data_IF_180484060298
#
_entry.id   IF_180484060298
#
_cell.length_a   1.000
_cell.length_b   1.000
_cell.length_c   1.000
_cell.angle_alpha   90.00
_cell.angle_beta   90.00
_cell.angle_gamma   90.00
#
_symmetry.space_group_name_H-M   'P 1'
#
loop_
_entity.id
_entity.type
_entity.pdbx_description
1 polymer ?
#
# COMPACT_ATOMS: atom_id res chain seq x y z
N UNK A 1 2.63 2.27 -24.61
CA UNK A 1 2.26 1.78 -23.58
C UNK A 1 2.56 2.32 -22.07
N UNK A 2 1.82 3.39 -21.76
CA UNK A 2 2.34 3.82 -20.69
C UNK A 2 1.79 2.57 -19.36
N UNK A 3 2.83 2.77 -18.24
CA UNK A 3 2.52 1.08 -17.46
C UNK A 3 1.02 2.35 -16.90
N UNK A 4 0.17 1.20 -16.78
CA UNK A 4 -1.29 1.76 -16.08
C UNK A 4 -0.66 1.90 -14.40
N UNK A 5 -0.62 3.44 -14.14
CA UNK A 5 -0.27 3.55 -12.78
C UNK A 5 -1.11 3.07 -11.58
N UNK A 6 -0.86 2.21 -10.78
CA UNK A 6 -1.21 2.01 -9.43
C UNK A 6 -2.24 2.86 -8.83
N UNK A 7 -3.01 2.93 -9.32
CA UNK A 7 -4.24 3.88 -9.41
C UNK A 7 -5.26 3.68 -8.36
N UNK A 8 -5.30 2.72 -8.03
CA UNK A 8 -6.11 2.17 -6.64
C UNK A 8 -6.12 2.16 -5.18
N UNK A 9 -6.62 3.04 -4.29
CA UNK A 9 -6.63 3.68 -3.29
C UNK A 9 -7.19 2.21 -2.65
N UNK A 10 -6.39 1.91 -1.56
CA UNK A 10 -6.72 0.36 -0.89
C UNK A 10 -6.91 0.57 0.84
N UNK A 11 -7.63 0.38 1.25
CA UNK A 11 -7.27 0.45 3.07
C UNK A 11 -6.94 -0.71 3.26
N UNK A 12 -6.38 -0.58 4.58
CA UNK A 12 -5.20 -1.57 5.25
C UNK A 12 -5.82 -3.38 4.97
N UNK A 13 -7.30 -3.33 5.52
CA UNK A 13 -7.91 -4.66 5.30
C UNK A 13 -7.64 -5.19 3.39
N UNK A 14 -7.80 -4.18 2.94
CA UNK A 14 -7.98 -4.04 1.52
C UNK A 14 -6.22 -5.29 1.11
N UNK A 15 -5.05 -4.31 1.53
CA UNK A 15 -4.07 -4.24 1.65
C UNK A 15 -3.55 -5.77 1.73
N UNK A 16 -3.65 -6.38 3.31
CA UNK A 16 -3.64 -7.43 4.01
C UNK A 16 -4.11 -8.79 3.26
N UNK A 17 -4.99 -8.40 2.80
CA UNK A 17 -5.83 -9.46 1.58
C UNK A 17 -5.15 -9.66 0.53
N UNK A 18 -4.12 -8.68 -0.26
CA UNK A 18 -3.83 -8.83 -1.71
C UNK A 18 -2.93 -8.73 -1.71
N UNK A 19 -1.92 -8.98 -0.06
CA UNK A 19 -0.60 -8.84 0.02
C UNK A 19 -0.11 -9.74 1.35
N UNK A 20 -1.01 -10.83 1.31
CA UNK A 20 -0.25 -11.74 2.60
C UNK A 20 0.81 -11.77 3.00
N UNK A 21 1.52 -11.80 4.06
CA UNK A 21 3.00 -12.30 4.40
C UNK A 21 4.02 -11.34 3.63
N UNK A 22 3.85 -10.04 3.32
CA UNK A 22 4.88 -9.22 2.41
C UNK A 22 5.06 -7.91 2.80
N UNK A 23 5.97 -7.10 2.62
CA UNK A 23 6.27 -6.11 2.84
C UNK A 23 5.87 -5.38 1.91
N UNK A 24 5.12 -4.18 2.56
CA UNK A 24 4.46 -3.28 1.01
C UNK A 24 5.30 -1.48 1.18
N UNK A 25 5.14 -1.24 0.11
CA UNK A 25 5.74 0.74 0.82
C UNK A 25 4.14 0.69 0.17
N UNK A 26 3.75 1.64 0.96
CA UNK A 26 2.78 2.69 0.82
C UNK A 26 3.00 4.29 0.65
N UNK A 27 2.46 4.60 -0.22
CA UNK A 27 2.27 6.34 -0.53
C UNK A 27 0.88 6.52 -0.49
N UNK A 28 1.18 8.05 -0.43
CA UNK A 28 -0.32 8.94 -0.62
C UNK A 28 -0.76 8.75 0.52
N UNK A 29 -0.59 8.33 1.56
CA UNK A 29 -1.50 7.69 3.17
C UNK A 29 -2.28 8.83 3.09
N UNK A 30 -3.59 8.35 3.55
CA UNK A 30 -4.65 9.20 4.23
C UNK A 30 -5.20 8.45 5.80
N UNK A 31 -5.01 9.33 6.78
CA UNK A 31 -4.83 9.47 7.65
C UNK A 31 -6.81 9.65 8.62
N UNK A 32 -6.94 9.29 9.69
CA UNK A 32 -8.36 9.87 10.01
C UNK A 32 -7.47 10.71 11.04
N UNK A 33 -7.48 11.77 11.42
CA UNK A 33 -7.09 12.49 12.20
C UNK A 33 -7.12 12.45 13.83
N UNK A 34 -8.85 12.04 13.30
CA UNK A 34 -9.80 11.62 15.10
C UNK A 34 -9.20 10.61 15.72
N UNK A 35 -9.18 9.49 14.95
CA UNK A 35 -9.33 7.72 14.93
C UNK A 35 -7.25 7.17 15.12
N UNK A 36 -6.77 7.97 14.31
CA UNK A 36 -5.47 7.79 14.14
C UNK A 36 -5.33 6.32 12.48
N UNK A 37 -6.26 6.53 12.52
CA UNK A 37 -6.07 5.19 11.91
C UNK A 37 -5.68 5.39 10.19
N UNK A 38 -4.90 4.54 9.27
CA UNK A 38 -4.92 4.94 8.00
C UNK A 38 -6.70 3.85 7.39
N UNK A 39 -7.22 5.47 6.87
CA UNK A 39 -7.65 5.01 5.78
C UNK A 39 -7.94 4.30 4.72
N UNK A 40 -6.82 4.85 3.57
CA UNK A 40 -6.50 4.50 2.54
C UNK A 40 -5.36 5.22 2.02
N UNK A 41 -4.45 3.81 1.40
CA UNK A 41 -3.35 4.34 0.68
C UNK A 41 -2.94 3.28 -0.52
N UNK A 42 -2.20 3.92 -0.99
CA UNK A 42 -1.66 3.60 -2.38
C UNK A 42 -0.28 2.19 -2.35
N UNK A 43 -0.25 1.29 -2.73
CA UNK A 43 1.11 0.20 -2.83
C UNK A 43 1.74 0.83 -3.53
N UNK A 44 3.18 1.21 -3.76
CA UNK A 44 4.05 1.92 -4.43
C UNK A 44 4.85 0.49 -4.69
N UNK A 45 4.84 -0.57 -4.27
CA UNK A 45 5.72 -1.93 -4.41
C UNK A 45 5.24 -2.25 -2.89
N UNK A 46 6.25 -4.29 -3.11
CA UNK A 46 5.81 -5.15 -2.55
C UNK A 46 6.70 -6.08 -2.69
N UNK A 47 6.77 -6.82 -1.55
CA UNK A 47 7.78 -8.25 -1.57
C UNK A 47 8.23 -9.10 -0.23
N UNK A 48 8.93 -10.17 -0.40
CA UNK A 48 9.24 -11.08 0.90
C UNK A 48 9.69 -10.72 2.05
N UNK A 49 10.76 -9.27 1.60
CA UNK A 49 11.47 -8.70 2.78
C UNK A 49 11.25 -7.15 2.71
N UNK A 50 11.97 -6.35 3.16
CA UNK A 50 11.82 -4.67 3.64
C UNK A 50 12.46 -4.22 2.31
N UNK A 51 13.55 -4.53 1.75
CA UNK A 51 13.81 -4.13 0.82
C UNK A 51 13.29 -4.15 -0.52
N UNK A 52 12.90 -5.20 -1.10
CA UNK A 52 12.00 -5.71 -1.82
C UNK A 52 11.00 -4.67 -2.38
N UNK A 53 10.12 -4.10 -2.09
CA UNK A 53 9.29 -2.64 -2.11
C UNK A 53 9.76 -1.63 -3.01
N UNK A 54 11.19 -1.28 -2.90
CA UNK A 54 11.81 -0.23 -3.24
C UNK A 54 13.16 -0.76 -4.52
N UNK A 55 12.71 -2.36 -5.02
CA UNK A 55 14.04 -2.46 -5.93
C UNK A 55 13.53 -2.41 -7.10
#
# INVERSE_FOLDING_TARGET
MEPEPLTERLTWEQICRRYPDQWVALVELDWNDETDELTVARVAGHGPNRRAPFD
#
